data_IF_950981064299
#
_entry.id   IF_950981064299
#
_cell.length_a   1.000
_cell.length_b   1.000
_cell.length_c   1.000
_cell.angle_alpha   90.00
_cell.angle_beta   90.00
_cell.angle_gamma   90.00
#
_symmetry.space_group_name_H-M   'P 1'
#
loop_
_entity.id
_entity.type
_entity.pdbx_description
1 polymer ?
#
# COMPACT_ATOMS: atom_id res chain seq x y z
N UNK A 1 27.03 -10.07 21.07
CA UNK A 1 27.07 -10.98 20.44
C UNK A 1 25.58 -10.98 21.14
N UNK A 2 24.36 -10.56 19.72
CA UNK A 2 23.44 -10.65 20.27
C UNK A 2 22.83 -12.54 19.85
N UNK A 3 21.97 -13.00 20.61
CA UNK A 3 21.40 -14.22 20.64
C UNK A 3 20.32 -13.98 19.13
N UNK A 4 20.41 -15.20 18.11
CA UNK A 4 19.62 -14.90 16.35
C UNK A 4 18.24 -15.09 17.03
N UNK A 5 18.00 -15.32 17.95
CA UNK A 5 16.66 -15.74 18.45
C UNK A 5 15.89 -14.36 19.12
N UNK A 6 16.67 -13.40 19.23
CA UNK A 6 16.25 -11.79 19.57
C UNK A 6 16.53 -11.00 18.49
N UNK A 7 17.13 -11.60 17.72
CA UNK A 7 17.05 -10.31 16.09
C UNK A 7 15.86 -11.16 15.77
N UNK A 8 15.64 -12.31 15.35
CA UNK A 8 14.04 -12.96 14.64
C UNK A 8 12.67 -12.64 15.13
N UNK A 9 12.45 -12.47 16.64
CA UNK A 9 11.79 -11.95 16.80
C UNK A 9 11.48 -10.78 17.28
N UNK A 10 12.20 -9.62 17.17
CA UNK A 10 12.35 -8.20 16.99
C UNK A 10 11.50 -7.59 15.31
N UNK A 11 12.10 -8.73 14.48
CA UNK A 11 11.87 -8.52 12.81
C UNK A 11 10.69 -8.87 12.57
N UNK A 12 9.83 -9.86 13.50
CA UNK A 12 8.94 -10.39 13.30
C UNK A 12 7.82 -9.07 13.73
N UNK A 13 7.82 -8.72 15.21
CA UNK A 13 7.48 -7.80 16.05
C UNK A 13 7.37 -6.18 14.92
N UNK A 14 8.02 -6.27 13.95
CA UNK A 14 8.59 -4.71 13.25
C UNK A 14 7.43 -5.09 11.84
N UNK A 15 7.21 -5.77 11.82
CA UNK A 15 6.74 -6.53 10.22
C UNK A 15 5.71 -6.14 10.72
N UNK A 16 4.69 -6.91 11.50
CA UNK A 16 3.58 -6.79 12.24
C UNK A 16 3.01 -5.25 12.53
N UNK A 17 3.80 -4.19 13.04
CA UNK A 17 3.47 -3.37 13.17
C UNK A 17 3.37 -1.92 12.16
N UNK A 18 4.73 -2.27 11.03
CA UNK A 18 4.31 -1.91 9.69
C UNK A 18 3.11 -2.07 8.96
N UNK A 19 2.89 -3.57 8.93
CA UNK A 19 1.37 -3.85 8.52
C UNK A 19 0.15 -3.53 9.14
N UNK A 20 0.13 -3.28 10.27
CA UNK A 20 -0.92 -2.65 11.02
C UNK A 20 -0.59 -1.18 10.63
N UNK A 21 0.25 -0.63 10.48
CA UNK A 21 0.18 1.16 9.98
C UNK A 21 0.13 0.70 8.65
N UNK A 22 0.20 0.25 7.43
CA UNK A 22 -0.24 0.67 5.98
C UNK A 22 -1.80 -0.04 6.05
N UNK A 23 -2.21 -0.78 7.01
CA UNK A 23 -4.16 -1.33 6.87
C UNK A 23 -4.48 -0.27 7.29
N UNK A 24 -4.37 0.40 8.36
CA UNK A 24 -4.90 1.51 9.00
C UNK A 24 -4.94 2.68 7.95
N UNK A 25 -3.59 2.67 7.22
CA UNK A 25 -3.34 4.01 6.18
C UNK A 25 -3.89 3.56 5.36
N UNK A 26 -4.19 2.45 4.26
CA UNK A 26 -5.26 1.81 3.29
C UNK A 26 -6.35 1.90 3.53
N UNK A 27 -6.84 1.67 4.44
CA UNK A 27 -8.45 1.29 5.24
C UNK A 27 -8.97 3.59 5.07
N UNK A 28 -7.90 4.20 5.89
CA UNK A 28 -8.28 5.47 5.49
C UNK A 28 -8.47 5.95 4.40
N UNK A 29 -7.86 5.80 3.26
CA UNK A 29 -7.74 6.24 1.89
C UNK A 29 -9.12 5.67 1.44
N UNK A 30 -9.03 4.38 1.48
CA UNK A 30 -10.58 3.97 1.17
C UNK A 30 -11.86 4.53 0.96
N UNK A 31 -11.71 5.11 2.57
CA UNK A 31 -12.84 5.81 3.23
C UNK A 31 -12.77 6.87 3.08
N UNK A 32 -11.95 7.61 2.33
CA UNK A 32 -11.55 8.95 2.25
C UNK A 32 -12.44 9.40 0.84
N UNK A 33 -11.70 8.23 -0.46
CA UNK A 33 -12.00 8.20 -1.57
C UNK A 33 -13.12 7.78 -1.79
N UNK A 34 -13.76 6.85 -1.33
CA UNK A 34 -15.50 6.15 -1.19
C UNK A 34 -16.12 7.29 -0.55
N UNK A 35 -16.00 8.00 0.49
CA UNK A 35 -16.91 9.32 1.06
C UNK A 35 -16.93 10.23 -0.25
N UNK A 36 -16.05 10.61 -1.14
CA UNK A 36 -15.38 11.41 -1.75
C UNK A 36 -16.67 10.99 -3.66
N UNK A 37 -16.27 9.97 -3.51
CA UNK A 37 -17.47 9.23 -4.58
C UNK A 37 -18.62 8.94 -4.59
N UNK A 38 -19.29 8.89 -3.40
CA UNK A 38 -20.43 9.13 -2.72
C UNK A 38 -21.41 10.95 -3.11
N UNK A 39 -20.55 11.65 -2.99
CA UNK A 39 -20.69 13.06 -3.09
C UNK A 39 -20.83 13.18 -4.26
N UNK A 40 -19.73 12.79 -5.07
CA UNK A 40 -19.83 13.16 -6.79
C UNK A 40 -21.35 12.32 -7.49
N UNK A 41 -21.20 10.99 -7.22
CA UNK A 41 -22.67 10.03 -7.73
C UNK A 41 -23.55 10.32 -7.14
N UNK A 42 -23.65 11.30 -6.33
CA UNK A 42 -25.09 12.34 -5.51
C UNK A 42 -24.85 13.53 -6.40
N UNK A 43 -24.42 14.13 -7.16
CA UNK A 43 -24.46 15.37 -7.96
C UNK A 43 -24.13 16.37 -6.85
N UNK A 44 -23.75 16.16 -5.65
CA UNK A 44 -23.48 17.48 -4.59
C UNK A 44 -22.01 18.11 -4.91
N UNK A 45 -21.88 17.81 -5.57
CA UNK A 45 -20.29 17.91 -6.43
C UNK A 45 -20.12 17.66 -7.59
N UNK A 46 -19.91 18.97 -8.28
CA UNK A 46 -19.79 18.49 -9.84
C UNK A 46 -18.91 17.94 -10.13
N UNK A 47 -19.66 17.14 -11.89
CA UNK A 47 -18.66 16.11 -12.42
C UNK A 47 -17.44 16.58 -13.44
N UNK A 48 -18.10 17.84 -13.79
CA UNK A 48 -17.08 18.35 -15.22
C UNK A 48 -15.76 18.27 -14.59
N UNK A 49 -15.48 18.26 -13.89
CA UNK A 49 -13.94 18.35 -12.91
C UNK A 49 -13.71 16.58 -13.74
N UNK A 50 -12.53 16.05 -14.05
CA UNK A 50 -11.63 15.72 -14.69
C UNK A 50 -11.55 14.27 -13.39
N UNK A 51 -11.53 14.70 -12.22
CA UNK A 51 -10.99 13.84 -11.19
C UNK A 51 -11.81 13.14 -10.77
N UNK A 52 -13.52 12.94 -11.19
CA UNK A 52 -14.02 12.11 -10.80
C UNK A 52 -13.79 10.54 -10.84
N UNK A 53 -13.68 10.62 -12.69
CA UNK A 53 -12.72 8.93 -13.16
C UNK A 53 -11.62 8.67 -12.74
N UNK A 54 -11.13 9.13 -11.78
CA UNK A 54 -9.87 8.68 -11.15
C UNK A 54 -10.08 8.45 -9.74
N UNK A 55 -11.14 9.22 -9.16
CA UNK A 55 -11.33 8.33 -7.72
C UNK A 55 -11.98 6.94 -7.53
N UNK A 56 -12.52 6.81 -8.57
CA UNK A 56 -12.54 4.51 -8.68
C UNK A 56 -11.16 4.06 -8.87
N UNK A 57 -10.38 4.49 -9.96
CA UNK A 57 -9.35 3.58 -9.88
C UNK A 57 -8.43 3.64 -8.93
N UNK A 58 -8.47 4.99 -7.44
CA UNK A 58 -7.58 5.22 -6.93
C UNK A 58 -7.87 4.02 -5.73
N UNK A 59 -9.20 4.46 -5.40
CA UNK A 59 -9.40 3.70 -4.30
C UNK A 59 -9.88 2.18 -4.48
N UNK A 60 -9.74 1.23 -6.18
CA UNK A 60 -9.20 0.21 -6.28
C UNK A 60 -8.29 -0.15 -6.17
N UNK A 61 -7.13 0.46 -6.27
CA UNK A 61 -5.85 0.52 -5.74
C UNK A 61 -5.36 -0.08 -4.43
N UNK A 62 -6.07 1.05 -3.81
CA UNK A 62 -5.68 1.22 -2.72
C UNK A 62 -6.96 0.33 -1.65
N UNK A 63 -7.67 -0.65 -2.09
CA UNK A 63 -8.37 -1.74 -1.42
C UNK A 63 -7.77 -2.76 -1.86
N UNK A 64 -7.29 -3.19 -3.12
CA UNK A 64 -5.88 -4.27 -3.11
C UNK A 64 -4.58 -4.36 -2.13
N UNK A 65 -3.95 -2.44 -1.88
CA UNK A 65 -3.24 -2.99 -0.60
C UNK A 65 -4.12 -3.11 0.52
N UNK A 66 -5.00 -2.39 0.97
CA UNK A 66 -5.55 -2.94 2.38
C UNK A 66 -5.96 -4.17 2.25
N UNK A 67 -6.72 -5.21 1.13
CA UNK A 67 -6.82 -6.84 1.40
C UNK A 67 -5.67 -7.41 1.25
N UNK A 68 -4.66 -6.98 0.79
CA UNK A 68 -2.79 -7.83 0.49
C UNK A 68 -2.80 -7.78 2.09
N UNK A 69 -2.36 -6.59 2.82
CA UNK A 69 -2.33 -6.29 4.18
C UNK A 69 -2.71 -6.79 5.24
N UNK A 70 -4.02 -6.81 4.81
CA UNK A 70 -4.67 -7.59 5.43
C UNK A 70 -4.72 -9.48 5.61
N UNK A 71 -4.49 -10.08 5.04
CA UNK A 71 -4.46 -10.85 4.49
C UNK A 71 -2.44 -11.65 5.44
N UNK A 72 -1.99 -11.11 5.01
CA UNK A 72 -0.39 -10.68 5.46
C UNK A 72 -0.48 -10.73 7.13
N UNK A 73 -1.27 -10.06 7.37
CA UNK A 73 -1.04 -9.41 8.88
C UNK A 73 -2.04 -10.80 9.56
N UNK A 74 -3.04 -11.13 8.75
CA UNK A 74 -3.94 -12.75 9.22
C UNK A 74 -3.02 -13.82 9.16
N UNK A 75 -2.20 -14.19 8.13
CA UNK A 75 -1.27 -14.75 8.35
C UNK A 75 -0.11 -15.03 9.46
N UNK A 76 0.71 -13.79 9.15
CA UNK A 76 1.74 -13.53 10.43
C UNK A 76 1.00 -13.52 12.44
N UNK A 77 -0.20 -13.47 12.35
CA UNK A 77 -1.17 -13.09 13.51
C UNK A 77 -1.38 -14.65 13.93
N UNK A 78 -1.86 -15.27 12.99
CA UNK A 78 -2.26 -16.65 13.00
C UNK A 78 -1.39 -18.33 12.68
N UNK A 79 -0.36 -18.14 12.40
CA UNK A 79 0.86 -19.34 12.45
C UNK A 79 2.39 -18.25 12.65
N UNK A 80 3.34 -19.37 12.92
CA UNK A 80 4.35 -19.27 13.07
C UNK A 80 5.11 -19.84 12.21
N UNK A 81 4.91 -19.46 10.32
CA UNK A 81 5.13 -20.19 9.83
C UNK A 81 5.39 -19.08 8.84
N UNK A 82 7.10 -18.95 8.34
CA UNK A 82 8.14 -18.33 7.86
C UNK A 82 7.25 -18.38 6.00
N UNK A 83 6.64 -17.26 5.89
CA UNK A 83 6.13 -17.09 4.14
C UNK A 83 7.45 -16.74 3.50
N UNK A 84 7.61 -17.33 1.91
CA UNK A 84 8.67 -17.57 0.99
C UNK A 84 8.53 -16.11 0.99
N UNK A 85 9.79 -15.34 0.80
CA UNK A 85 9.82 -13.80 0.30
C UNK A 85 9.90 -13.63 -1.26
N UNK A 86 9.81 -14.43 -1.74
CA UNK A 86 9.26 -14.52 -2.93
C UNK A 86 7.92 -13.84 -3.08
N UNK A 87 6.75 -14.51 -2.37
CA UNK A 87 5.46 -13.48 -2.64
C UNK A 87 5.31 -12.40 -2.31
N UNK A 88 6.55 -11.72 -1.42
CA UNK A 88 6.52 -10.40 -1.17
C UNK A 88 6.96 -9.57 -2.10
N UNK A 89 7.55 -10.21 -2.91
CA UNK A 89 8.18 -9.79 -4.47
C UNK A 89 7.23 -9.41 -5.22
N UNK A 90 6.29 -10.64 -5.24
CA UNK A 90 5.35 -10.03 -6.08
C UNK A 90 4.30 -9.01 -5.75
N UNK A 91 3.66 -9.27 -4.38
CA UNK A 91 2.32 -8.79 -4.14
C UNK A 91 2.16 -7.52 -3.88
N UNK A 92 3.66 -7.25 -3.34
CA UNK A 92 4.17 -5.95 -2.61
C UNK A 92 4.73 -5.02 -3.52
N UNK A 93 5.17 -5.25 -4.29
CA UNK A 93 5.35 -4.74 -5.72
C UNK A 93 4.30 -4.31 -6.63
N UNK A 94 2.90 -5.38 -6.92
CA UNK A 94 1.78 -4.84 -7.12
C UNK A 94 1.35 -4.00 -6.47
N UNK A 95 0.93 -4.15 -5.33
CA UNK A 95 0.37 -2.93 -4.54
C UNK A 95 1.40 -2.18 -4.42
N UNK A 96 2.90 -1.58 -4.20
CA UNK A 96 3.60 -0.40 -4.50
C UNK A 96 3.12 0.58 -5.54
N UNK A 97 3.39 -0.61 -6.98
CA UNK A 97 3.07 -0.21 -8.20
C UNK A 97 1.90 0.31 -8.49
N UNK A 98 0.72 -0.38 -8.14
CA UNK A 98 -0.62 0.28 -8.35
C UNK A 98 -0.89 1.28 -7.30
N UNK A 99 -0.86 1.67 -6.83
CA UNK A 99 -1.23 2.42 -5.36
C UNK A 99 -0.50 3.41 -6.00
N UNK A 100 1.03 3.39 -6.04
CA UNK A 100 1.65 4.81 -6.66
C UNK A 100 1.20 5.51 -8.30
N UNK A 101 1.03 4.46 -9.13
CA UNK A 101 0.62 4.79 -10.25
C UNK A 101 -0.67 5.59 -10.44
N UNK A 102 -1.76 5.14 -9.39
CA UNK A 102 -3.03 5.61 -9.27
C UNK A 102 -3.02 6.56 -8.84
N UNK A 103 -2.03 7.03 -7.56
CA UNK A 103 -2.00 8.21 -6.70
C UNK A 103 -1.18 9.36 -7.35
N UNK A 104 -0.29 9.22 -8.33
CA UNK A 104 0.06 9.85 -9.16
C UNK A 104 -0.45 10.46 -9.73
N UNK A 105 -1.39 9.44 -11.23
CA UNK A 105 -2.11 9.86 -11.84
C UNK A 105 -3.25 10.84 -11.52
N UNK A 106 -3.82 10.42 -9.84
CA UNK A 106 -4.70 11.21 -9.26
C UNK A 106 -4.46 12.25 -8.92
N UNK A 107 -2.96 12.93 -8.59
CA UNK A 107 -3.04 14.09 -8.29
C UNK A 107 -2.63 14.74 -9.53
N UNK A 108 -1.69 14.43 -10.47
CA UNK A 108 -1.43 15.13 -11.67
C UNK A 108 -2.58 15.91 -12.54
N UNK A 109 -4.04 14.86 -12.11
CA UNK A 109 -4.57 15.53 -13.07
C UNK A 109 -6.02 16.17 -12.03
N UNK A 110 -5.55 16.35 -10.38
CA UNK A 110 -6.79 16.80 -9.35
C UNK A 110 -5.64 18.09 -9.27
N UNK A 111 -4.34 18.58 -9.38
CA UNK A 111 -3.52 19.92 -8.99
C UNK A 111 -4.42 21.29 -9.10
N UNK A 112 -5.16 21.17 -10.31
CA UNK A 112 -5.70 22.33 -10.00
C UNK A 112 -6.51 23.05 -9.36
N UNK A 113 -7.43 21.90 -8.57
CA UNK A 113 -8.52 21.80 -6.79
C UNK A 113 -7.06 21.81 -6.46
N UNK A 114 -6.25 21.67 -5.87
CA UNK A 114 -5.07 21.66 -4.87
C UNK A 114 -5.08 23.12 -4.20
N UNK A 115 -5.18 23.88 -5.39
CA UNK A 115 -4.83 25.46 -5.25
C UNK A 115 -5.83 26.57 -5.24
N UNK A 116 -7.34 25.96 -5.32
CA UNK A 116 -8.45 26.70 -5.40
C UNK A 116 -9.08 26.71 -4.30
N UNK A 117 -10.29 26.89 -4.42
CA UNK A 117 -11.51 27.10 -3.79
C UNK A 117 -12.47 25.26 -3.70
N UNK A 118 -11.50 24.07 -4.24
CA UNK A 118 -11.94 23.03 -4.12
C UNK A 118 -12.71 23.20 -5.51
N UNK A 119 -13.61 22.35 -4.98
CA UNK A 119 -14.93 21.35 -5.89
C UNK A 119 -15.88 22.36 -6.51
N UNK A 120 -16.46 22.45 -6.89
CA UNK A 120 -17.83 23.48 -7.36
C UNK A 120 -18.84 22.89 -7.00
N UNK A 121 -19.93 23.83 -6.36
CA UNK A 121 -21.31 22.81 -5.65
C UNK A 121 -22.64 22.33 -6.54
N UNK A 122 -22.91 21.30 -6.76
CA UNK A 122 -24.24 21.51 -7.55
C UNK A 122 -25.21 22.25 -7.06
N UNK A 123 -25.94 22.60 -7.85
CA UNK A 123 -27.39 23.57 -7.65
C UNK A 123 -28.60 22.55 -6.40
N UNK A 124 -28.50 23.32 -5.45
CA UNK A 124 -30.13 23.55 -4.73
C UNK A 124 -29.23 22.51 -3.51
N UNK A 125 -27.67 22.23 -3.27
CA UNK A 125 -27.00 21.64 -2.08
C UNK A 125 -26.26 22.62 -1.74
N UNK A 126 -26.47 22.53 0.57
CA UNK A 126 -25.17 23.11 0.55
C UNK A 126 -24.08 22.48 0.79
N UNK A 127 -22.61 22.61 0.05
CA UNK A 127 -22.00 21.57 0.09
C UNK A 127 -20.47 22.82 0.21
N UNK A 128 -19.30 21.98 0.87
CA UNK A 128 -18.15 22.27 0.53
C UNK A 128 -16.86 21.93 0.05
N UNK A 129 -17.44 22.05 -1.01
CA UNK A 129 -16.31 21.31 -2.18
C UNK A 129 -14.76 21.45 -1.73
N UNK A 130 -14.33 22.66 -0.86
CA UNK A 130 -12.86 22.63 -0.45
C UNK A 130 -12.62 21.46 0.69
N UNK A 131 -13.88 21.26 1.57
CA UNK A 131 -13.70 19.70 2.39
C UNK A 131 -13.70 18.53 1.72
N UNK A 132 -14.71 18.42 0.92
CA UNK A 132 -13.82 16.97 -0.20
C UNK A 132 -12.53 17.15 -0.64
N UNK A 133 -12.14 18.31 -1.38
CA UNK A 133 -10.81 18.30 -1.60
C UNK A 133 -9.68 18.18 -0.84
N UNK A 134 -9.89 18.69 0.88
CA UNK A 134 -9.10 17.96 1.88
C UNK A 134 -9.21 16.47 2.34
N UNK A 135 -10.41 15.93 1.96
CA UNK A 135 -10.70 14.46 2.51
C UNK A 135 -9.89 13.89 1.54
N UNK A 136 -9.72 13.98 0.39
CA UNK A 136 -9.41 12.99 -0.84
C UNK A 136 -7.73 13.55 -0.37
N UNK A 137 -7.29 14.91 -0.08
CA UNK A 137 -5.54 14.78 0.33
C UNK A 137 -5.04 14.12 0.72
N UNK A 138 -6.07 13.80 2.39
CA UNK A 138 -5.66 13.02 3.74
C UNK A 138 -5.79 11.68 2.84
N UNK A 139 -6.89 11.10 2.12
CA UNK A 139 -6.56 9.89 1.53
C UNK A 139 -5.74 9.49 0.68
N UNK A 140 -4.97 10.52 0.27
CA UNK A 140 -3.60 10.69 -0.77
C UNK A 140 -2.30 10.41 -0.02
N UNK A 141 -2.85 10.96 1.11
CA UNK A 141 -1.11 11.22 1.83
C UNK A 141 -1.17 9.62 2.62
N UNK A 142 -2.42 9.04 3.01
CA UNK A 142 -2.63 7.88 3.87
C UNK A 142 -2.05 7.14 2.66
N UNK A 143 -2.82 6.72 1.93
CA UNK A 143 -1.91 6.16 0.17
C UNK A 143 -0.87 5.87 0.10
N UNK A 144 -0.03 7.03 0.07
CA UNK A 144 1.61 7.15 0.21
C UNK A 144 2.25 6.74 1.12
N UNK A 145 2.01 6.88 2.55
CA UNK A 145 2.27 6.07 3.58
C UNK A 145 1.94 4.73 3.53
N UNK A 146 1.44 4.18 2.62
CA UNK A 146 0.86 2.57 2.73
C UNK A 146 2.11 2.22 1.54
N UNK A 147 2.09 2.65 0.31
CA UNK A 147 3.50 2.76 -0.78
C UNK A 147 4.44 2.60 -0.33
N UNK A 148 5.15 3.65 0.69
CA UNK A 148 6.57 3.94 1.27
C UNK A 148 6.63 2.50 1.94
N UNK A 149 5.35 1.86 2.89
CA UNK A 149 5.70 0.78 3.40
C UNK A 149 5.81 -0.72 2.80
N UNK A 150 4.81 -0.97 1.87
CA UNK A 150 4.89 -1.78 0.70
C UNK A 150 6.04 -1.83 -0.04
N UNK A 151 6.49 -0.99 -0.31
CA UNK A 151 8.22 -0.56 -0.96
C UNK A 151 8.89 -0.94 -0.19
N UNK A 152 9.10 -1.04 1.26
CA UNK A 152 10.14 -1.46 2.34
C UNK A 152 9.74 -2.82 2.34
N UNK A 153 8.75 -3.27 2.37
CA UNK A 153 9.23 -4.80 2.25
C UNK A 153 8.89 -5.58 1.02
N UNK A 154 8.58 -5.02 -0.10
CA UNK A 154 9.92 -5.07 -1.69
C UNK A 154 10.73 -5.42 -1.76
N UNK A 155 11.47 -4.53 -1.17
CA UNK A 155 13.28 -4.25 -1.19
C UNK A 155 14.02 -5.63 -0.36
N UNK A 156 12.54 -5.50 1.06
CA UNK A 156 13.34 -6.57 1.97
C UNK A 156 13.18 -8.11 1.59
N UNK A 157 12.24 -8.05 0.61
CA UNK A 157 12.25 -9.24 0.75
C UNK A 157 12.93 -9.74 -0.78
N UNK A 158 13.55 -8.86 -1.47
CA UNK A 158 14.61 -8.91 -2.89
C UNK A 158 15.86 -9.25 -2.36
N UNK A 159 16.08 -8.75 -1.19
CA UNK A 159 17.31 -8.88 -0.52
C UNK A 159 17.08 -10.21 0.40
N UNK A 160 15.83 -10.63 0.92
CA UNK A 160 15.80 -12.09 1.69
C UNK A 160 16.01 -12.98 0.15
N UNK A 161 15.06 -13.11 -0.64
CA UNK A 161 15.56 -14.02 -1.96
C UNK A 161 16.56 -13.79 -2.65
N UNK A 162 17.72 -13.46 -2.25
CA UNK A 162 19.01 -12.96 -2.88
C UNK A 162 19.71 -13.98 -2.03
N UNK A 163 19.64 -14.19 -0.39
CA UNK A 163 20.05 -14.44 0.71
C UNK A 163 19.96 -15.78 0.42
N UNK A 164 18.85 -16.22 0.14
CA UNK A 164 18.38 -17.48 0.34
C UNK A 164 19.08 -18.08 -1.34
N UNK A 165 19.01 -17.53 -2.35
CA UNK A 165 19.46 -18.02 -3.15
C UNK A 165 21.24 -18.59 -3.17
N UNK A 166 21.78 -17.38 -2.34
CA UNK A 166 23.24 -17.85 -1.87
C UNK A 166 23.62 -18.40 -1.38
N UNK A 167 22.80 -19.04 -0.34
CA UNK A 167 22.78 -19.96 0.97
C UNK A 167 22.96 -20.96 0.28
N UNK A 168 21.82 -21.22 -0.48
CA UNK A 168 21.88 -22.66 -1.66
C UNK A 168 22.57 -22.95 -2.38
N UNK A 169 23.63 -21.85 -3.08
CA UNK A 169 24.43 -22.28 -4.25
C UNK A 169 25.89 -22.77 -2.92
N UNK A 170 25.58 -22.44 -2.03
CA UNK A 170 27.04 -22.17 -1.04
C UNK A 170 26.64 -24.03 -0.56
N UNK A 171 25.62 -24.21 0.02
CA UNK A 171 25.19 -25.28 0.16
C UNK A 171 25.77 -27.02 -0.99
N UNK A 172 25.09 -26.21 -2.16
CA UNK A 172 25.17 -27.09 -3.16
C UNK A 172 26.63 -27.55 -3.43
N UNK A 173 27.82 -26.30 -3.48
CA UNK A 173 28.88 -26.56 -3.66
C UNK A 173 29.79 -27.59 -2.53
N UNK A 174 29.19 -27.48 -1.57
CA UNK A 174 29.74 -28.37 -0.28
C UNK A 174 29.12 -29.47 -0.03
N UNK A 175 27.58 -30.06 -0.30
CA UNK A 175 27.31 -31.39 -1.17
C UNK A 175 28.46 -31.81 -1.69
N UNK A 176 28.73 -31.14 -3.09
CA UNK A 176 29.11 -31.73 -4.34
C UNK A 176 30.85 -32.14 -3.68
N UNK A 177 31.11 -31.10 -3.20
CA UNK A 177 32.80 -31.38 -2.47
C UNK A 177 32.86 -32.67 -1.37
N UNK A 178 31.79 -32.72 -1.03
CA UNK A 178 31.75 -33.73 0.06
C UNK A 178 32.03 -35.47 -0.57
N UNK A 179 30.42 -35.19 -1.85
CA UNK A 179 31.02 -36.30 -2.23
C UNK A 179 31.60 -36.85 -3.44
N UNK A 180 32.96 -35.79 -3.95
CA UNK A 180 34.12 -35.96 -4.17
C UNK A 180 34.90 -36.73 -3.64
N UNK A 181 35.09 -36.51 -2.53
CA UNK A 181 35.63 -37.49 -1.15
C UNK A 181 35.69 -38.67 -0.57
#
# INVERSE_FOLDING_TARGET
MESPASTQWRSHRLSICLRSVALVASLAGVIAFAYSQDLHDRGIVLTEDLGHHLISPATGTIEYSFIWTLIILSIELSTPLDLHPGLYVAFDFIAWAAVTVGLCLYLAIMQPYYTGDGYTCGRGYRCNGKRVANVEHFGTAMGFLAVLIHFGFFVWACRATDRLRKSRRVSKKAAFVSAAV
#
